data_IF_464539805736
#
_entry.id   IF_464539805736
#
_cell.length_a   1.000
_cell.length_b   1.000
_cell.length_c   1.000
_cell.angle_alpha   90.00
_cell.angle_beta   90.00
_cell.angle_gamma   90.00
#
_symmetry.space_group_name_H-M   'P 1'
#
loop_
_entity.id
_entity.type
_entity.pdbx_description
1 polymer ?
#
# COMPACT_ATOMS: atom_id res chain seq x y z
N UNK A 1 -29.42 13.86 14.56
CA UNK A 1 -28.63 14.62 14.18
C UNK A 1 -28.48 13.92 12.74
N UNK A 2 -28.63 14.89 11.53
CA UNK A 2 -28.30 14.08 10.57
C UNK A 2 -26.94 13.45 9.97
N UNK A 3 -26.71 12.38 9.49
CA UNK A 3 -25.64 11.43 9.37
C UNK A 3 -24.13 12.07 8.37
N UNK A 4 -24.49 13.30 8.04
CA UNK A 4 -23.90 14.16 6.93
C UNK A 4 -22.87 15.03 7.45
N UNK A 5 -22.88 15.01 8.34
CA UNK A 5 -21.60 16.28 9.30
C UNK A 5 -20.89 15.73 10.03
N UNK A 6 -19.92 14.97 9.70
CA UNK A 6 -19.16 14.61 10.70
C UNK A 6 -17.94 15.09 9.79
N UNK A 7 -17.20 15.75 10.19
CA UNK A 7 -15.71 16.01 9.58
C UNK A 7 -14.56 14.93 9.40
N UNK A 8 -14.30 14.88 8.51
CA UNK A 8 -13.73 13.37 8.10
C UNK A 8 -12.12 13.61 8.06
N UNK A 9 -11.82 14.75 9.16
CA UNK A 9 -10.09 14.78 9.48
C UNK A 9 -9.44 13.62 9.32
N UNK A 10 -10.33 12.41 10.52
CA UNK A 10 -9.76 11.58 10.37
C UNK A 10 -9.65 10.87 9.27
N UNK A 11 -10.28 10.36 8.33
CA UNK A 11 -9.55 9.98 6.70
C UNK A 11 -8.78 10.07 5.84
N UNK A 12 -8.31 12.18 5.94
CA UNK A 12 -7.55 12.40 5.25
C UNK A 12 -6.39 11.62 5.79
N UNK A 13 -6.00 12.05 7.74
CA UNK A 13 -4.77 11.88 8.01
C UNK A 13 -4.60 10.02 7.96
N UNK A 14 -5.83 9.31 7.92
CA UNK A 14 -5.49 7.82 8.03
C UNK A 14 -5.08 7.39 6.44
N UNK A 15 -5.98 7.78 5.45
CA UNK A 15 -5.54 7.75 4.31
C UNK A 15 -3.88 8.54 4.23
N UNK A 16 -3.23 9.42 4.31
CA UNK A 16 -2.08 9.66 4.64
C UNK A 16 -0.97 9.08 5.69
N UNK A 17 -1.54 8.47 6.90
CA UNK A 17 -0.59 7.75 7.65
C UNK A 17 -0.57 6.17 6.80
N UNK A 18 -1.74 5.57 5.57
CA UNK A 18 -1.72 4.47 5.25
C UNK A 18 -1.39 4.55 3.67
N UNK A 19 -1.02 5.54 3.10
CA UNK A 19 -0.19 5.89 1.98
C UNK A 19 1.42 5.93 2.36
N UNK A 20 1.74 6.81 3.36
CA UNK A 20 3.22 7.00 3.61
C UNK A 20 3.99 5.41 4.30
N UNK A 21 3.27 4.39 5.39
CA UNK A 21 3.35 3.26 5.35
C UNK A 21 3.58 2.19 4.35
N UNK A 22 2.29 2.66 3.36
CA UNK A 22 2.90 1.36 1.90
C UNK A 22 4.13 2.28 0.81
N UNK A 23 3.99 3.55 0.83
CA UNK A 23 5.38 3.84 0.75
C UNK A 23 7.05 3.44 0.94
N UNK A 24 6.54 3.50 1.96
CA UNK A 24 7.81 3.12 2.99
C UNK A 24 7.96 1.79 3.03
N UNK A 25 6.93 0.87 2.89
CA UNK A 25 7.08 -0.73 2.37
C UNK A 25 7.68 -0.99 0.96
N UNK A 26 7.16 -0.36 0.75
CA UNK A 26 7.41 -0.40 -1.06
C UNK A 26 9.39 0.04 -1.28
N UNK A 27 9.58 1.20 -0.50
CA UNK A 27 10.46 1.98 -0.72
C UNK A 27 11.46 0.59 -0.10
N UNK A 28 11.32 0.48 0.92
CA UNK A 28 12.70 -1.47 1.56
C UNK A 28 12.41 -2.07 0.73
N UNK A 29 11.14 -2.78 0.26
CA UNK A 29 11.33 -3.81 -0.84
C UNK A 29 12.12 -3.34 -2.04
N UNK A 30 11.99 -2.66 -2.09
CA UNK A 30 12.47 -1.86 -4.04
C UNK A 30 13.83 -1.93 -3.83
N UNK A 31 13.90 -1.14 -2.87
CA UNK A 31 15.99 -1.03 -2.41
C UNK A 31 16.50 -2.68 -2.02
N UNK A 32 15.85 -3.48 -1.20
CA UNK A 32 16.28 -4.75 -1.45
C UNK A 32 16.04 -5.62 -2.64
N UNK A 33 15.20 -5.71 -3.60
CA UNK A 33 15.27 -6.62 -4.57
C UNK A 33 15.41 -5.88 -5.92
N UNK A 34 15.34 -4.38 -6.22
CA UNK A 34 15.78 -3.75 -7.38
C UNK A 34 17.37 -2.67 -7.49
N UNK A 35 18.02 -2.65 -6.14
CA UNK A 35 19.18 -1.89 -5.97
C UNK A 35 18.40 -0.11 -6.45
N UNK A 36 17.43 -0.18 -7.13
CA UNK A 36 17.01 1.23 -7.90
C UNK A 36 15.60 1.61 -6.90
N UNK A 37 15.45 2.95 -6.76
CA UNK A 37 13.93 3.72 -6.64
C UNK A 37 14.40 4.48 -5.13
N UNK A 38 14.23 5.76 -5.19
CA UNK A 38 14.13 6.84 -4.46
C UNK A 38 12.52 6.78 -4.09
N UNK A 39 12.43 7.67 -2.54
CA UNK A 39 11.42 7.28 -1.78
C UNK A 39 10.05 8.11 -2.44
N UNK A 40 10.52 8.89 -3.18
CA UNK A 40 9.33 9.41 -4.22
C UNK A 40 9.12 8.70 -5.21
N UNK A 41 9.67 7.74 -6.12
CA UNK A 41 9.13 6.63 -6.64
C UNK A 41 8.49 5.65 -5.91
N UNK A 42 8.47 5.42 -4.60
CA UNK A 42 7.71 4.31 -3.85
C UNK A 42 6.27 5.28 -3.48
N UNK A 43 6.39 6.72 -3.19
CA UNK A 43 5.39 7.42 -2.81
C UNK A 43 4.23 7.65 -4.13
N UNK A 44 4.33 7.83 -5.15
CA UNK A 44 3.75 7.57 -5.95
C UNK A 44 3.18 6.26 -6.49
N UNK A 45 4.13 5.17 -6.44
CA UNK A 45 3.53 4.01 -6.19
C UNK A 45 2.67 3.31 -5.70
N UNK A 46 2.97 3.68 -4.64
CA UNK A 46 1.87 3.74 -3.13
C UNK A 46 0.12 4.42 -3.53
N UNK A 47 0.57 5.65 -4.21
CA UNK A 47 -1.03 6.39 -4.80
C UNK A 47 -1.01 5.98 -5.57
N UNK A 48 -0.82 5.90 -6.61
CA UNK A 48 -1.17 4.75 -8.16
C UNK A 48 -2.27 3.44 -7.62
N UNK A 49 -1.18 2.83 -6.80
CA UNK A 49 -1.92 1.49 -5.75
C UNK A 49 -3.02 1.73 -5.44
N UNK A 50 -2.89 2.61 -4.39
CA UNK A 50 -4.48 3.48 -4.16
C UNK A 50 -5.32 3.77 -4.59
N UNK A 51 -5.02 4.34 -5.89
CA UNK A 51 -6.52 4.78 -6.58
C UNK A 51 -6.71 2.84 -7.62
N UNK A 52 -6.21 2.51 -7.67
CA UNK A 52 -6.01 1.22 -8.64
C UNK A 52 -7.21 0.53 -7.55
N UNK A 53 -6.29 0.61 -6.29
CA UNK A 53 -7.37 -0.44 -5.39
C UNK A 53 -9.13 0.46 -4.98
N UNK A 54 -9.04 1.76 -4.99
CA UNK A 54 -10.41 2.04 -5.04
C UNK A 54 -11.29 2.21 -6.42
N UNK A 55 -10.78 1.93 -7.08
CA UNK A 55 -11.51 1.97 -8.53
C UNK A 55 -11.99 -0.01 -8.76
N UNK A 56 -11.60 -0.58 -8.62
CA UNK A 56 -11.52 -2.05 -8.96
C UNK A 56 -11.62 -2.98 -7.75
N UNK A 57 -11.52 -2.67 -6.09
CA UNK A 57 -11.27 -3.39 -4.87
C UNK A 57 -12.80 -3.71 -4.75
N UNK A 58 -14.36 -3.10 -5.54
CA UNK A 58 -15.02 -2.85 -4.51
C UNK A 58 -15.78 -4.62 -4.93
N UNK A 59 -15.35 -5.19 -6.22
CA UNK A 59 -15.92 -6.48 -6.09
C UNK A 59 -15.80 -7.49 -5.33
N UNK A 60 -16.26 -8.53 -4.45
CA UNK A 60 -15.20 -9.38 -3.37
C UNK A 60 -14.73 -10.30 -4.72
N UNK A 61 -13.26 -10.66 -4.30
CA UNK A 61 -12.19 -11.80 -4.85
C UNK A 61 -11.85 -11.21 -6.25
N UNK A 62 -12.88 -10.78 -6.99
CA UNK A 62 -12.22 -10.42 -8.50
C UNK A 62 -11.79 -8.95 -8.54
N UNK A 63 -12.45 -8.18 -7.71
CA UNK A 63 -11.67 -7.04 -7.52
C UNK A 63 -10.38 -6.76 -6.90
N UNK A 64 -10.14 -7.41 -6.06
CA UNK A 64 -9.04 -8.22 -5.08
C UNK A 64 -7.82 -8.63 -6.42
N UNK A 65 -8.15 -9.65 -7.29
CA UNK A 65 -6.78 -10.24 -8.19
C UNK A 65 -6.61 -8.53 -9.05
N UNK A 66 -8.15 -7.89 -9.37
CA UNK A 66 -7.53 -7.12 -10.25
C UNK A 66 -6.67 -5.49 -10.03
N UNK A 67 -7.15 -5.80 -8.47
CA UNK A 67 -6.01 -4.95 -7.80
C UNK A 67 -4.70 -5.03 -7.56
N UNK A 68 -4.65 -6.24 -7.03
CA UNK A 68 -3.37 -6.97 -7.02
C UNK A 68 -2.85 -6.85 -8.52
N UNK A 69 -3.15 -7.41 -9.66
CA UNK A 69 -2.62 -7.23 -10.88
C UNK A 69 -2.01 -5.93 -11.53
N UNK A 70 -3.30 -5.04 -11.10
CA UNK A 70 -2.94 -3.35 -11.39
C UNK A 70 -1.87 -3.30 -10.57
N UNK A 71 -1.79 -3.03 -9.26
CA UNK A 71 -0.46 -2.92 -8.40
C UNK A 71 0.96 -3.21 -8.54
N UNK A 72 0.81 -4.79 -9.13
CA UNK A 72 1.90 -5.05 -9.94
C UNK A 72 2.44 -4.54 -10.95
N UNK A 73 1.25 -3.87 -11.55
CA UNK A 73 1.73 -3.30 -13.09
C UNK A 73 2.20 -2.10 -12.73
N UNK A 74 1.85 -1.59 -11.59
CA UNK A 74 2.20 -0.06 -11.41
C UNK A 74 3.97 -0.81 -10.93
N UNK A 75 3.94 -1.37 -9.83
CA UNK A 75 5.41 -1.27 -10.19
C UNK A 75 6.16 -1.62 -11.11
N UNK A 76 5.75 -2.88 -11.87
CA UNK A 76 6.65 -2.91 -12.87
C UNK A 76 7.23 -1.74 -13.71
N UNK A 77 6.13 -0.71 -14.00
CA UNK A 77 6.08 0.30 -15.10
C UNK A 77 7.03 1.16 -14.13
N UNK A 78 7.19 1.50 -12.43
CA UNK A 78 7.77 2.39 -12.16
C UNK A 78 9.22 2.10 -11.70
N UNK A 79 9.50 0.69 -11.71
CA UNK A 79 10.50 -0.21 -11.47
C UNK A 79 11.92 -0.49 -12.36
N UNK A 80 10.87 -0.10 -13.40
CA UNK A 80 11.26 -1.04 -14.57
C UNK A 80 11.66 -1.77 -14.56
N UNK A 81 10.93 -2.89 -13.66
CA UNK A 81 11.18 -4.60 -13.82
C UNK A 81 11.01 -5.35 -14.61
N UNK A 82 10.94 -6.73 -14.37
CA UNK A 82 10.03 -7.85 -15.05
C UNK A 82 9.60 -8.35 -14.12
N UNK A 83 7.99 -9.17 -14.55
CA UNK A 83 6.91 -9.31 -13.89
C UNK A 83 7.12 -9.90 -12.45
N UNK A 84 8.25 -10.94 -12.69
CA UNK A 84 8.94 -11.94 -11.23
C UNK A 84 9.47 -10.31 -10.21
N UNK A 85 10.02 -10.17 -10.49
CA UNK A 85 10.54 -8.89 -9.86
C UNK A 85 9.54 -7.70 -9.17
N UNK A 86 8.69 -7.94 -10.42
CA UNK A 86 7.93 -6.38 -9.89
C UNK A 86 7.14 -7.65 -8.56
N UNK A 87 6.54 -8.55 -8.50
CA UNK A 87 6.11 -9.77 -7.61
C UNK A 87 6.79 -9.86 -6.46
N UNK A 88 7.99 -9.55 -6.42
CA UNK A 88 9.19 -9.89 -5.53
C UNK A 88 9.22 -8.40 -4.84
N UNK A 89 8.87 -7.29 -5.13
CA UNK A 89 8.32 -6.32 -4.84
C UNK A 89 7.67 -6.03 -4.32
N UNK A 90 6.46 -6.40 -4.53
CA UNK A 90 5.06 -5.94 -3.92
C UNK A 90 4.65 -7.20 -2.91
N UNK A 91 5.35 -8.69 -2.40
CA UNK A 91 5.26 -9.75 -1.88
C UNK A 91 6.41 -9.12 -0.96
N UNK A 92 7.10 -8.20 -1.17
CA UNK A 92 8.32 -7.99 0.20
C UNK A 92 7.92 -6.59 0.57
N UNK A 93 6.71 -5.99 0.24
CA UNK A 93 6.29 -4.80 0.51
C UNK A 93 5.38 -5.36 1.50
N UNK A 94 4.40 -6.04 1.08
CA UNK A 94 3.22 -6.40 1.76
C UNK A 94 4.09 -7.11 3.35
N UNK A 95 5.00 -8.00 2.96
CA UNK A 95 5.99 -8.43 4.79
C UNK A 95 6.29 -7.19 5.10
N UNK A 96 6.87 -6.32 4.73
CA UNK A 96 7.60 -5.21 5.73
C UNK A 96 6.15 -4.54 6.04
N UNK A 97 5.17 -4.11 5.54
CA UNK A 97 3.91 -3.52 5.84
C UNK A 97 3.35 -4.48 6.77
N UNK A 98 3.21 -5.55 6.82
CA UNK A 98 2.77 -6.37 8.30
C UNK A 98 3.90 -6.43 9.34
N UNK A 99 5.38 -6.35 9.45
CA UNK A 99 6.02 -6.18 10.33
C UNK A 99 6.11 -4.52 11.09
N UNK A 100 5.52 -3.43 10.15
CA UNK A 100 5.50 -2.43 10.58
C UNK A 100 4.30 -1.99 11.49
N UNK A 101 2.77 -2.48 10.73
CA UNK A 101 1.54 -3.05 11.55
C UNK A 101 1.78 -3.70 12.99
N UNK A 102 2.58 -5.14 12.57
CA UNK A 102 2.58 -5.91 14.28
C UNK A 102 3.53 -4.81 15.08
N UNK A 103 4.54 -3.74 14.64
CA UNK A 103 5.34 -3.01 15.42
C UNK A 103 5.03 -2.42 16.25
N UNK A 104 3.88 -1.60 15.63
CA UNK A 104 3.12 -0.38 16.35
C UNK A 104 2.19 -0.87 17.01
N UNK A 105 1.36 -2.09 17.08
CA UNK A 105 0.45 -3.19 17.72
C UNK A 105 1.43 -3.14 19.35
N UNK A 106 2.20 -3.39 19.22
CA UNK A 106 3.52 -3.82 20.44
C UNK A 106 3.41 -2.57 21.18
N UNK A 107 2.98 -1.42 20.95
CA UNK A 107 3.27 -0.27 21.42
C UNK A 107 1.49 0.59 21.77
N UNK A 108 0.67 0.24 21.11
CA UNK A 108 -0.75 0.07 21.47
C UNK A 108 -1.37 1.41 20.36
N UNK A 109 -0.50 1.34 19.38
CA UNK A 109 -1.21 2.09 18.53
C UNK A 109 -1.79 1.08 17.19
N UNK A 110 -3.00 1.30 17.33
CA UNK A 110 -3.82 0.35 15.77
C UNK A 110 -3.76 0.92 14.74
N UNK A 111 -3.00 -0.02 13.84
CA UNK A 111 -2.67 0.44 12.62
C UNK A 111 -3.64 -0.26 11.66
N UNK A 112 -4.26 -1.08 12.05
CA UNK A 112 -5.51 -1.74 11.30
C UNK A 112 -6.39 -0.57 10.29
N UNK A 113 -6.89 0.49 10.81
CA UNK A 113 -7.16 1.77 9.61
C UNK A 113 -6.61 2.18 8.44
N UNK A 114 -4.96 1.20 8.52
CA UNK A 114 -4.09 1.69 7.02
C UNK A 114 -4.64 0.39 6.18
N UNK A 115 -5.20 -0.29 6.36
CA UNK A 115 -5.33 -1.46 4.67
C UNK A 115 -4.84 -2.36 4.69
N UNK A 116 -3.99 -2.65 6.16
CA UNK A 116 -3.20 -3.85 5.40
C UNK A 116 -3.73 -5.44 5.69
N UNK A 117 -4.72 -5.96 4.47
CA UNK A 117 -5.29 -6.97 5.07
C UNK A 117 -4.29 -8.31 5.50
N UNK A 118 -5.24 -8.72 6.95
CA UNK A 118 -5.00 -9.93 7.54
C UNK A 118 -4.10 -9.52 9.47
N UNK A 119 -4.67 -8.70 9.48
CA UNK A 119 -4.46 -8.08 10.78
C UNK A 119 -5.69 -7.95 11.69
#
# INVERSE_FOLDING_TARGET
>A
MPPFAQPHAGSLLTFAGGLLVGAFAIHVAGRYVTEFGEFEDALLTALFGAIAWALVGWVPLVGTLLALAAWVGVIKYRYPVGWGRALLVGGGAWAVAVVVVAAFGLVGLDLSAFGVPGT
#
